data_IF_712146879584
#
_entry.id   IF_712146879584
#
_cell.length_a   1.000
_cell.length_b   1.000
_cell.length_c   1.000
_cell.angle_alpha   90.00
_cell.angle_beta   90.00
_cell.angle_gamma   90.00
#
_symmetry.space_group_name_H-M   'P 1'
#
loop_
_entity.id
_entity.type
_entity.pdbx_description
1 polymer ?
#
# COMPACT_ATOMS: atom_id res chain seq x y z
N UNK A 1 22.77 -2.13 -0.27
CA UNK A 1 21.88 -2.08 -1.40
C UNK A 1 22.25 -3.78 -1.37
N UNK A 2 21.02 -4.53 -1.66
CA UNK A 2 20.94 -6.04 -1.54
C UNK A 2 20.99 -6.31 -2.69
N UNK A 3 21.33 -7.23 -3.57
CA UNK A 3 21.05 -8.12 -4.82
C UNK A 3 20.19 -9.03 -4.71
N UNK A 4 19.36 -9.23 -5.97
CA UNK A 4 18.30 -10.18 -5.42
C UNK A 4 18.27 -10.13 -6.95
N UNK A 5 18.64 -12.42 -7.22
CA UNK A 5 18.41 -12.82 -8.06
C UNK A 5 17.34 -13.50 -8.61
N UNK A 6 16.24 -13.29 -9.46
CA UNK A 6 15.07 -13.57 -9.55
C UNK A 6 14.72 -14.11 -11.38
N UNK A 7 14.46 -15.27 -11.47
CA UNK A 7 13.69 -15.52 -12.63
C UNK A 7 12.45 -14.98 -13.10
N UNK A 8 11.92 -14.09 -13.96
CA UNK A 8 11.15 -13.54 -14.64
C UNK A 8 10.41 -13.60 -15.89
N UNK A 9 9.42 -14.05 -16.41
CA UNK A 9 9.16 -14.16 -18.09
C UNK A 9 9.60 -12.76 -18.57
N UNK A 10 9.80 -13.53 -20.21
CA UNK A 10 10.59 -12.35 -20.83
C UNK A 10 9.55 -10.89 -21.52
N UNK A 11 8.65 -11.56 -21.55
CA UNK A 11 7.39 -10.66 -22.11
C UNK A 11 7.46 -9.70 -20.56
N UNK A 12 7.45 -9.53 -19.13
CA UNK A 12 6.53 -9.02 -18.27
C UNK A 12 8.19 -8.29 -18.34
N UNK A 13 9.51 -9.14 -18.07
CA UNK A 13 11.16 -8.44 -18.51
C UNK A 13 10.76 -6.62 -18.86
N UNK A 14 10.99 -7.35 -20.51
CA UNK A 14 10.23 -6.38 -21.55
C UNK A 14 10.00 -5.00 -21.63
N UNK A 15 8.24 -5.39 -21.11
CA UNK A 15 7.52 -4.28 -20.75
C UNK A 15 7.94 -3.91 -19.82
N UNK A 16 8.45 -4.22 -18.65
CA UNK A 16 8.73 -3.18 -17.45
C UNK A 16 9.84 -2.43 -18.11
N UNK A 17 10.78 -2.93 -18.31
CA UNK A 17 12.14 -1.69 -19.23
C UNK A 17 12.05 -0.94 -20.00
N UNK A 18 10.71 -1.43 -21.18
CA UNK A 18 10.03 -0.40 -21.81
C UNK A 18 9.47 1.11 -21.25
N UNK A 19 9.25 0.19 -20.24
CA UNK A 19 8.48 1.52 -18.77
C UNK A 19 8.92 2.57 -18.54
N UNK A 20 10.25 1.45 -17.88
CA UNK A 20 11.64 2.54 -17.40
C UNK A 20 12.36 3.32 -17.98
N UNK A 21 12.53 3.00 -19.09
CA UNK A 21 12.83 3.74 -20.39
C UNK A 21 12.03 5.04 -20.66
N UNK A 22 10.82 4.95 -20.44
CA UNK A 22 9.65 5.90 -20.51
C UNK A 22 9.68 6.86 -19.21
N UNK A 23 9.79 5.96 -18.29
CA UNK A 23 9.55 7.10 -16.87
C UNK A 23 11.19 8.16 -16.56
N UNK A 24 12.06 7.21 -16.71
CA UNK A 24 13.32 7.74 -16.26
C UNK A 24 13.95 8.04 -16.92
N UNK A 25 14.36 7.37 -18.47
CA UNK A 25 14.63 7.31 -19.42
C UNK A 25 16.16 6.18 -19.47
N UNK A 26 17.20 6.86 -20.02
CA UNK A 26 17.99 5.30 -20.47
C UNK A 26 19.29 5.32 -19.78
N UNK A 27 19.65 5.95 -18.68
CA UNK A 27 20.99 5.97 -17.66
C UNK A 27 20.97 4.93 -16.87
N UNK A 28 21.93 4.31 -16.70
CA UNK A 28 22.81 3.61 -16.35
C UNK A 28 22.18 3.72 -14.94
N UNK A 29 21.16 2.54 -14.48
CA UNK A 29 21.12 2.66 -12.44
C UNK A 29 19.60 2.63 -12.54
N UNK A 30 18.56 3.36 -13.72
CA UNK A 30 17.23 3.83 -13.53
C UNK A 30 16.32 2.23 -13.47
N UNK A 31 16.84 1.53 -14.32
CA UNK A 31 16.44 -0.02 -14.06
C UNK A 31 16.00 -0.35 -12.37
N UNK A 32 17.39 -0.07 -11.85
CA UNK A 32 17.12 -0.64 -10.29
C UNK A 32 16.71 0.56 -9.52
N UNK A 33 16.72 1.79 -9.52
CA UNK A 33 15.96 2.81 -9.36
C UNK A 33 14.34 2.23 -8.77
N UNK A 34 14.02 2.14 -10.50
CA UNK A 34 12.47 1.52 -10.63
C UNK A 34 11.66 0.67 -10.32
N UNK A 35 12.67 -0.79 -9.93
CA UNK A 35 12.64 -1.88 -8.88
C UNK A 35 12.50 -1.95 -7.97
N UNK A 36 13.01 -0.72 -7.36
CA UNK A 36 13.00 -0.22 -5.57
C UNK A 36 11.87 0.39 -5.90
N UNK A 37 11.43 1.28 -6.46
CA UNK A 37 10.00 1.76 -6.51
C UNK A 37 8.88 0.92 -6.50
N UNK A 38 9.01 -0.21 -7.57
CA UNK A 38 7.95 -0.86 -8.15
C UNK A 38 7.88 -2.30 -6.41
N UNK A 39 9.04 -2.41 -5.76
CA UNK A 39 8.90 -3.70 -4.97
C UNK A 39 8.19 -2.87 -3.62
N UNK A 40 8.77 -1.25 -3.48
CA UNK A 40 8.57 -0.63 -1.99
C UNK A 40 6.73 -0.30 -2.48
N UNK A 41 6.21 0.23 -3.00
CA UNK A 41 4.78 0.30 -3.61
C UNK A 41 3.91 -1.12 -3.45
N UNK A 42 4.61 -2.24 -4.03
CA UNK A 42 4.05 -3.70 -3.54
C UNK A 42 3.85 -3.83 -2.14
N UNK A 43 4.57 -3.34 -1.24
CA UNK A 43 4.72 -4.09 -0.24
C UNK A 43 4.07 -2.50 0.66
N UNK A 44 3.96 -1.61 0.34
CA UNK A 44 2.62 -1.07 1.03
C UNK A 44 1.46 -0.91 0.76
N UNK A 45 1.07 -1.42 -0.56
CA UNK A 45 -0.47 -1.78 -1.29
C UNK A 45 -0.43 -3.07 -0.22
N UNK A 46 0.02 -3.96 0.08
CA UNK A 46 -0.12 -5.20 0.58
C UNK A 46 -0.76 -5.11 1.93
N UNK A 47 0.11 -4.16 2.91
CA UNK A 47 0.15 -3.84 3.94
C UNK A 47 -1.03 -3.03 4.37
N UNK A 48 -1.79 -1.96 3.56
CA UNK A 48 -2.96 -1.28 3.49
C UNK A 48 -3.95 -2.13 3.03
N UNK A 49 -3.57 -3.17 2.36
CA UNK A 49 -4.84 -4.29 2.28
C UNK A 49 -5.11 -4.81 3.67
N UNK A 50 -3.88 -5.03 4.18
CA UNK A 50 -3.93 -6.36 5.42
C UNK A 50 -4.72 -5.15 6.46
N UNK A 51 -4.36 -4.14 6.80
CA UNK A 51 -4.77 -3.00 7.77
C UNK A 51 -6.48 -2.98 7.38
N UNK A 52 -7.10 -2.49 6.50
CA UNK A 52 -8.22 -2.32 5.84
C UNK A 52 -8.96 -3.97 5.75
N UNK A 53 -8.36 -5.07 5.89
CA UNK A 53 -9.41 -6.37 6.13
C UNK A 53 -9.46 -6.92 7.70
N UNK A 54 -7.95 -6.22 8.61
CA UNK A 54 -8.38 -6.48 9.89
C UNK A 54 -9.81 -4.96 10.40
N UNK A 55 -9.58 -4.04 10.14
CA UNK A 55 -10.38 -2.80 10.23
C UNK A 55 -12.24 -3.31 9.90
N UNK A 56 -12.33 -3.63 8.80
CA UNK A 56 -13.51 -4.41 8.65
C UNK A 56 -14.16 -5.70 9.03
N UNK A 57 -13.06 -6.37 9.43
CA UNK A 57 -13.68 -7.46 10.67
C UNK A 57 -13.61 -7.01 11.99
N UNK A 58 -13.38 -5.54 12.43
CA UNK A 58 -13.76 -5.05 13.37
C UNK A 58 -15.29 -4.59 13.53
N UNK A 59 -15.43 -4.18 12.49
CA UNK A 59 -16.73 -3.41 12.01
C UNK A 59 -17.76 -4.53 11.99
N UNK A 60 -17.43 -5.49 11.41
CA UNK A 60 -17.85 -6.77 10.76
C UNK A 60 -18.45 -7.46 12.62
N UNK A 61 -17.54 -7.28 13.90
CA UNK A 61 -17.43 -8.51 14.97
C UNK A 61 -18.96 -7.35 15.93
N UNK A 62 -19.49 -6.25 15.17
CA UNK A 62 -20.78 -5.60 15.64
C UNK A 62 -20.57 -4.98 17.32
N UNK A 63 -19.05 -4.39 17.07
CA UNK A 63 -18.47 -3.64 18.12
C UNK A 63 -19.92 -2.87 19.28
N UNK A 64 -20.34 -3.02 20.19
CA UNK A 64 -21.55 -2.94 20.80
C UNK A 64 -20.86 -1.34 21.48
N UNK A 65 -21.19 -0.01 20.82
CA UNK A 65 -20.76 0.93 21.03
C UNK A 65 -21.04 1.65 22.93
N UNK A 66 -21.74 0.29 23.10
CA UNK A 66 -22.77 0.68 24.47
C UNK A 66 -24.01 1.66 24.23
N UNK A 67 -24.76 2.12 24.98
CA UNK A 67 -26.32 2.77 25.36
C UNK A 67 -25.70 4.14 24.51
N UNK A 68 -25.90 4.77 23.65
CA UNK A 68 -25.90 5.95 23.33
C UNK A 68 -26.12 7.40 24.54
N UNK A 69 -24.76 7.54 24.97
CA UNK A 69 -24.91 8.85 26.11
C UNK A 69 -25.84 10.05 25.71
N UNK A 70 -25.08 10.79 25.01
CA UNK A 70 -25.47 11.93 24.12
C UNK A 70 -26.09 12.14 23.28
N UNK A 71 -27.40 12.53 22.54
CA UNK A 71 -27.56 12.98 21.75
C UNK A 71 -27.43 14.39 20.83
N UNK A 72 -26.97 15.60 21.65
CA UNK A 72 -26.35 16.50 20.99
C UNK A 72 -24.50 16.79 21.53
N UNK A 73 -24.17 17.58 20.75
CA UNK A 73 -22.57 17.48 21.06
C UNK A 73 -22.32 18.63 21.96
N UNK A 74 -23.85 19.78 22.91
CA UNK A 74 -23.29 20.03 23.44
C UNK A 74 -23.07 19.45 24.86
N UNK A 75 -24.15 18.26 25.33
CA UNK A 75 -23.92 17.72 26.32
C UNK A 75 -22.38 16.87 26.48
N UNK A 76 -21.93 17.16 25.44
CA UNK A 76 -20.67 16.21 25.46
C UNK A 76 -19.65 17.54 26.37
N UNK A 77 -19.78 18.79 26.34
CA UNK A 77 -18.53 19.81 27.29
C UNK A 77 -18.88 20.43 27.85
N UNK A 78 -20.05 20.21 29.19
CA UNK A 78 -20.21 20.85 30.11
C UNK A 78 -19.58 19.79 31.40
N UNK A 79 -18.25 20.71 31.43
CA UNK A 79 -17.70 20.43 32.70
C UNK A 79 -16.61 21.80 33.30
#
# INVERSE_FOLDING_TARGET
>A
MGTITVNIKDDVEKEFRMVVRSVHGTRKGELGKALTEAMKKWVDEKKQKKIAQEAFKLLELKFDFGKRLYRNRDELHER
#
